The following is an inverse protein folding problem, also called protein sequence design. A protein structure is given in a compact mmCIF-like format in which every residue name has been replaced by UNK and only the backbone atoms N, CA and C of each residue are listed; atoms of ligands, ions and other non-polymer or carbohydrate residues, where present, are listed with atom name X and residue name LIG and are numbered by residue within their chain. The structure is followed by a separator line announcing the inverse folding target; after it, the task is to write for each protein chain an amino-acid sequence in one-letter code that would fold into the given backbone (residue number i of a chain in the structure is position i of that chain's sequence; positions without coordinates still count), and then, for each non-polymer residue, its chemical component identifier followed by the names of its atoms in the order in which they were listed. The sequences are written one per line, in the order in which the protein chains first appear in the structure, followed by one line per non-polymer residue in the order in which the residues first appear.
data_IF_329861264654
#
_entry.id   IF_329861264654
#
_cell.length_a   1.000
_cell.length_b   1.000
_cell.length_c   1.000
_cell.angle_alpha   90.00
_cell.angle_beta   90.00
_cell.angle_gamma   90.00
#
_symmetry.space_group_name_H-M   'P 1'
#
loop_
_entity.id
_entity.type
_entity.pdbx_description
1 polymer ?
#
# COMPACT_ATOMS: atom_id res chain seq x y z
N UNK A 1 -51.13 -39.56 32.67
CA UNK A 1 -51.43 -38.72 33.98
C UNK A 1 -50.94 -37.46 33.24
N UNK A 2 -51.25 -36.92 32.14
CA UNK A 2 -52.29 -35.38 32.34
C UNK A 2 -51.42 -34.68 33.29
N UNK A 3 -51.48 -33.16 33.01
CA UNK A 3 -52.48 -32.28 32.19
C UNK A 3 -51.83 -30.89 31.33
N UNK A 4 -51.77 -30.74 30.28
CA UNK A 4 -52.89 -29.63 29.64
C UNK A 4 -52.64 -28.16 30.15
N UNK A 5 -52.25 -27.46 29.69
CA UNK A 5 -52.13 -26.05 29.50
C UNK A 5 -53.08 -25.15 30.11
N UNK A 6 -53.09 -23.62 30.14
CA UNK A 6 -53.76 -23.08 29.04
C UNK A 6 -53.07 -21.79 28.54
N UNK A 7 -53.21 -21.01 27.29
CA UNK A 7 -52.72 -20.22 26.68
C UNK A 7 -53.67 -18.85 27.84
N UNK A 8 -53.01 -17.62 27.83
CA UNK A 8 -53.54 -16.21 27.41
C UNK A 8 -52.98 -15.37 26.70
N UNK A 9 -54.47 -15.33 25.76
CA UNK A 9 -53.81 -13.83 24.58
C UNK A 9 -54.41 -12.78 25.53
N UNK A 10 -53.74 -11.70 25.23
CA UNK A 10 -54.20 -10.24 25.67
C UNK A 10 -54.20 -8.92 24.86
N UNK A 11 -55.21 -8.44 24.38
CA UNK A 11 -55.32 -8.04 23.41
C UNK A 11 -54.81 -6.18 23.35
N UNK A 12 -54.35 -5.55 22.24
CA UNK A 12 -53.59 -3.95 22.95
C UNK A 12 -55.16 -3.58 22.81
N UNK A 13 -54.92 -2.02 23.42
CA UNK A 13 -56.01 -1.36 22.75
C UNK A 13 -55.22 -0.07 22.09
N UNK A 14 -55.19 0.60 20.82
CA UNK A 14 -54.83 1.53 20.13
C UNK A 14 -55.66 2.91 20.73
N UNK A 15 -54.57 3.94 21.33
CA UNK A 15 -54.81 5.12 21.82
C UNK A 15 -54.29 5.92 20.64
N UNK A 16 -55.27 6.53 19.92
CA UNK A 16 -55.21 7.69 19.15
C UNK A 16 -55.44 8.95 19.33
N UNK A 17 -54.17 9.40 20.05
CA UNK A 17 -54.27 10.99 20.09
C UNK A 17 -54.17 12.05 19.34
N UNK A 18 -55.14 12.48 18.42
CA UNK A 18 -55.02 13.87 17.65
C UNK A 18 -54.00 15.34 18.22
N UNK A 19 -53.44 15.58 18.25
CA UNK A 19 -52.78 16.72 18.96
C UNK A 19 -52.62 17.65 17.33
N UNK A 20 -53.32 18.60 17.55
CA UNK A 20 -53.53 20.18 16.61
C UNK A 20 -52.24 20.91 16.31
N UNK A 21 -52.21 21.16 14.71
CA UNK A 21 -51.16 22.31 14.37
C UNK A 21 -50.97 23.31 15.54
N UNK A 22 -49.74 23.81 15.69
CA UNK A 22 -49.05 24.67 15.64
C UNK A 22 -48.10 25.01 14.47
N UNK A 23 -48.54 25.56 13.37
CA UNK A 23 -47.17 26.07 12.64
C UNK A 23 -46.23 26.75 13.24
N UNK A 24 -44.81 26.06 13.96
CA UNK A 24 -44.00 27.06 13.86
C UNK A 24 -43.24 27.11 12.58
N UNK A 25 -43.12 28.50 11.26
CA UNK A 25 -41.91 28.70 10.35
C UNK A 25 -40.61 28.54 11.09
N UNK A 26 -40.43 27.28 11.73
CA UNK A 26 -38.59 27.37 11.45
C UNK A 26 -38.14 27.41 10.07
N UNK A 27 -37.75 27.99 9.74
CA UNK A 27 -36.63 28.72 8.58
C UNK A 27 -35.77 27.29 8.97
N UNK A 28 -35.80 25.97 8.56
CA UNK A 28 -34.73 25.25 8.61
C UNK A 28 -33.40 26.11 7.50
N UNK A 29 -32.45 26.74 8.19
CA UNK A 29 -31.25 26.55 7.59
C UNK A 29 -31.04 25.24 6.98
N UNK A 30 -30.77 24.90 5.70
CA UNK A 30 -30.09 24.19 5.82
C UNK A 30 -28.58 23.78 6.54
N UNK A 31 -28.79 22.73 6.61
CA UNK A 31 -26.80 22.33 7.44
C UNK A 31 -25.88 22.25 6.46
N UNK A 32 -25.24 23.20 6.06
CA UNK A 32 -23.82 23.55 5.37
C UNK A 32 -23.43 22.76 5.79
N UNK A 33 -23.25 21.30 5.51
CA UNK A 33 -21.98 20.89 5.35
C UNK A 33 -20.85 20.67 4.42
N UNK A 34 -19.79 20.55 5.19
CA UNK A 34 -18.43 21.25 5.14
C UNK A 34 -18.31 21.17 3.48
N UNK A 35 -18.09 22.96 3.34
CA UNK A 35 -17.81 22.93 1.89
C UNK A 35 -16.71 22.74 1.63
N UNK A 36 -16.99 21.47 0.55
CA UNK A 36 -15.49 21.24 0.07
C UNK A 36 -14.79 22.15 -0.87
N UNK A 37 -14.00 23.24 0.32
CA UNK A 37 -13.17 24.32 -0.45
C UNK A 37 -12.49 23.36 -1.80
N UNK A 38 -13.08 23.77 -2.99
CA UNK A 38 -12.21 22.99 -3.84
C UNK A 38 -11.01 23.10 -3.72
N UNK A 39 -10.07 22.73 -3.27
CA UNK A 39 -8.82 22.11 -2.62
C UNK A 39 -8.02 22.30 -4.27
N UNK A 40 -8.03 23.27 -4.91
CA UNK A 40 -7.15 23.78 -6.25
C UNK A 40 -6.10 23.00 -5.86
N UNK A 41 -5.76 22.03 -7.02
CA UNK A 41 -5.14 20.84 -7.51
C UNK A 41 -3.94 21.62 -6.98
N UNK A 42 -3.20 21.20 -5.76
CA UNK A 42 -2.30 21.49 -5.48
C UNK A 42 -1.18 21.09 -6.73
N UNK A 43 -0.07 22.40 -7.01
CA UNK A 43 0.05 22.59 -8.55
C UNK A 43 1.76 22.12 -8.23
N UNK A 44 1.33 20.41 -8.64
CA UNK A 44 2.94 19.94 -8.67
C UNK A 44 4.08 20.37 -9.14
N UNK A 45 4.95 20.68 -8.32
CA UNK A 45 6.20 21.53 -8.74
C UNK A 45 7.48 19.98 -9.52
N UNK A 46 8.10 20.21 -10.24
CA UNK A 46 9.00 19.73 -10.59
C UNK A 46 10.38 19.76 -10.33
N UNK A 47 10.93 20.66 -9.64
CA UNK A 47 11.97 21.44 -8.60
C UNK A 47 11.27 22.14 -7.47
N UNK A 48 12.11 21.62 -6.08
CA UNK A 48 11.83 22.44 -5.16
C UNK A 48 13.53 22.53 -4.51
N UNK A 49 13.36 22.85 -3.07
CA UNK A 49 14.11 23.10 -2.22
C UNK A 49 13.99 21.53 -1.38
N UNK A 50 14.98 20.24 -1.67
CA UNK A 50 15.09 19.52 -1.23
C UNK A 50 14.64 18.69 0.14
N UNK A 51 14.41 19.58 0.93
CA UNK A 51 14.23 19.40 2.34
C UNK A 51 12.84 19.07 2.77
N UNK A 52 12.07 19.45 1.89
CA UNK A 52 10.44 20.16 2.03
C UNK A 52 9.66 18.57 1.15
N UNK A 53 9.09 17.73 2.08
CA UNK A 53 8.31 16.87 1.67
C UNK A 53 6.60 17.83 1.40
N UNK A 54 6.25 17.55 0.45
CA UNK A 54 4.60 18.54 0.16
C UNK A 54 3.58 18.07 0.32
N UNK A 55 2.70 18.09 0.54
CA UNK A 55 0.93 17.97 0.20
C UNK A 55 0.90 17.61 -1.68
N UNK A 56 0.33 16.93 -2.07
CA UNK A 56 0.05 16.44 -3.12
C UNK A 56 -1.85 15.77 -3.59
N UNK A 57 -2.76 16.53 -4.72
CA UNK A 57 -4.07 15.90 -4.59
C UNK A 57 -3.98 15.67 -5.53
N UNK A 58 -4.54 14.36 -5.87
CA UNK A 58 -5.11 14.14 -7.55
C UNK A 58 -6.59 13.71 -7.62
N UNK A 59 -6.68 14.03 -8.36
CA UNK A 59 -8.22 13.87 -9.08
C UNK A 59 -7.86 12.23 -9.68
N UNK A 60 -9.03 11.47 -9.19
CA UNK A 60 -9.14 10.08 -9.55
C UNK A 60 -10.66 9.70 -9.97
N UNK A 61 -10.77 9.11 -11.29
CA UNK A 61 -11.74 9.19 -12.35
C UNK A 61 -12.60 7.81 -11.92
N UNK A 62 -13.66 7.44 -10.84
CA UNK A 62 -14.21 6.92 -10.37
C UNK A 62 -15.45 6.93 -10.69
N UNK A 63 -16.03 5.86 -11.85
CA UNK A 63 -17.96 6.20 -12.24
C UNK A 63 -18.33 5.84 -11.15
N UNK A 64 -19.56 6.80 -11.27
CA UNK A 64 -19.86 8.15 -12.25
C UNK A 64 -19.35 9.14 -11.59
N UNK A 65 -18.27 9.37 -10.33
CA UNK A 65 -18.07 10.62 -9.95
C UNK A 65 -16.03 10.76 -9.46
N UNK A 66 -15.55 11.48 -10.08
CA UNK A 66 -14.08 11.49 -9.27
C UNK A 66 -14.34 11.97 -7.92
N UNK A 67 -12.92 11.73 -7.45
CA UNK A 67 -12.53 11.20 -5.94
C UNK A 67 -11.36 12.01 -5.72
N UNK A 68 -10.94 12.33 -4.90
CA UNK A 68 -9.62 12.76 -4.63
C UNK A 68 -8.46 12.06 -3.50
N UNK A 69 -7.62 11.52 -4.14
CA UNK A 69 -6.48 10.73 -3.59
C UNK A 69 -5.52 12.27 -3.28
N UNK A 70 -4.98 11.72 -1.49
CA UNK A 70 -4.46 13.02 -1.25
C UNK A 70 -2.85 12.48 -0.94
N UNK A 71 -1.38 12.89 -0.61
CA UNK A 71 -0.44 11.93 -0.63
C UNK A 71 0.94 13.59 0.02
N UNK A 72 1.81 12.67 -0.20
CA UNK A 72 2.80 13.83 -0.07
C UNK A 72 3.87 13.62 -1.10
N UNK A 73 4.65 14.52 -1.76
CA UNK A 73 6.27 13.92 -2.63
C UNK A 73 7.05 14.92 -2.16
N UNK A 74 8.12 14.65 -3.08
CA UNK A 74 9.96 15.30 -2.84
C UNK A 74 10.07 15.42 -4.20
N UNK A 75 10.71 16.80 -4.42
CA UNK A 75 11.34 16.78 -6.04
C UNK A 75 12.81 17.52 -5.69
N UNK A 76 13.66 17.08 -6.33
CA UNK A 76 15.05 17.76 -6.31
C UNK A 76 15.04 19.32 -7.06
N UNK A 77 16.16 19.94 -6.64
CA UNK A 77 16.36 21.63 -6.63
C UNK A 77 16.73 21.29 -8.34
N UNK A 78 16.85 20.32 -9.05
CA UNK A 78 17.01 20.28 -10.45
C UNK A 78 15.67 19.51 -11.08
N UNK A 79 15.81 19.87 -12.27
CA UNK A 79 14.53 18.92 -13.40
C UNK A 79 15.00 17.20 -12.66
N UNK A 80 13.93 16.58 -12.30
CA UNK A 80 14.44 14.50 -12.49
C UNK A 80 14.30 14.32 -13.32
N UNK A 81 14.69 13.45 -14.09
CA UNK A 81 14.38 12.66 -15.23
C UNK A 81 13.46 11.29 -14.74
N UNK A 82 13.71 11.01 -13.35
CA UNK A 82 13.03 9.88 -12.69
C UNK A 82 12.44 10.12 -11.80
N UNK A 83 10.75 9.30 -12.16
CA UNK A 83 9.87 9.80 -10.90
C UNK A 83 9.79 7.99 -9.87
N UNK A 84 10.20 8.03 -8.36
CA UNK A 84 9.82 7.19 -7.94
C UNK A 84 8.10 7.19 -7.13
N UNK A 85 7.27 6.00 -7.48
CA UNK A 85 5.97 6.19 -6.78
C UNK A 85 6.48 5.16 -5.57
N UNK A 86 6.16 5.19 -4.25
CA UNK A 86 5.90 4.57 -3.33
C UNK A 86 4.86 4.34 -2.43
N UNK A 87 4.24 3.24 -2.34
CA UNK A 87 3.50 2.16 -2.16
C UNK A 87 4.17 1.96 -0.35
N UNK A 88 2.74 2.26 0.34
CA UNK A 88 2.98 1.88 1.57
C UNK A 88 2.08 0.78 1.99
N UNK A 89 2.79 0.16 3.36
CA UNK A 89 2.56 -1.02 4.44
C UNK A 89 1.00 -0.78 4.94
N UNK A 90 0.48 -2.18 5.21
CA UNK A 90 -0.93 -1.97 6.39
C UNK A 90 -0.55 -1.31 7.73
N UNK A 91 -1.18 -0.05 7.92
CA UNK A 91 -1.07 0.99 8.78
C UNK A 91 -0.59 1.82 8.68
N UNK A 92 0.14 2.10 7.63
CA UNK A 92 0.99 3.82 7.15
C UNK A 92 0.13 4.40 5.90
N UNK A 93 0.79 5.60 6.19
CA UNK A 93 0.32 6.28 5.25
C UNK A 93 1.09 7.22 4.40
N UNK A 94 1.26 7.86 3.42
CA UNK A 94 2.26 8.55 2.34
C UNK A 94 3.51 9.38 3.49
N UNK A 95 2.83 9.47 4.76
CA UNK A 95 4.07 10.44 5.61
C UNK A 95 5.14 9.12 6.22
N UNK A 96 4.93 7.86 6.27
CA UNK A 96 6.20 6.84 6.14
C UNK A 96 6.86 6.97 5.50
N UNK A 97 6.87 7.46 4.24
CA UNK A 97 7.92 7.64 3.15
C UNK A 97 8.42 8.95 3.42
N UNK A 98 8.00 10.05 4.30
CA UNK A 98 8.54 11.85 4.19
C UNK A 98 10.16 11.32 3.68
N UNK A 99 11.12 10.60 4.51
CA UNK A 99 12.58 10.59 4.75
C UNK A 99 13.02 10.15 3.37
N UNK A 100 12.33 8.93 3.30
CA UNK A 100 12.70 8.13 2.03
C UNK A 100 12.53 8.86 0.46
N UNK A 101 11.97 9.48 0.49
CA UNK A 101 11.32 10.70 -0.42
C UNK A 101 12.34 11.79 -0.53
N UNK A 102 12.82 12.46 0.72
CA UNK A 102 13.49 13.53 0.82
C UNK A 102 14.91 12.99 0.66
N UNK A 103 15.42 11.80 0.89
CA UNK A 103 16.80 11.57 0.62
C UNK A 103 16.58 11.27 -0.96
N UNK A 104 15.90 10.59 -1.69
CA UNK A 104 15.51 10.35 -3.26
C UNK A 104 15.81 11.76 -3.81
N UNK A 105 15.05 12.79 -3.50
CA UNK A 105 15.55 13.85 -4.01
C UNK A 105 16.54 14.20 -3.95
N UNK A 106 17.37 14.38 -2.57
CA UNK A 106 18.50 15.26 -2.49
C UNK A 106 19.69 14.00 -2.71
N UNK A 107 19.58 13.07 -2.67
CA UNK A 107 20.74 12.39 -3.14
C UNK A 107 20.92 11.65 -4.40
N UNK A 108 19.97 11.52 -5.03
CA UNK A 108 19.80 11.01 -6.18
C UNK A 108 19.16 12.05 -7.37
N UNK A 109 18.74 12.40 -6.82
CA UNK A 109 18.10 14.04 -8.04
C UNK A 109 16.75 13.28 -8.28
N UNK A 110 15.89 12.81 -7.72
CA UNK A 110 14.83 11.74 -8.61
C UNK A 110 13.36 12.66 -7.59
N UNK A 111 12.10 12.77 -8.06
CA UNK A 111 10.81 12.79 -8.31
C UNK A 111 10.76 11.66 -7.29
N UNK A 112 10.06 12.06 -6.14
CA UNK A 112 9.42 10.79 -5.33
C UNK A 112 8.26 11.39 -4.80
N UNK A 113 7.01 10.26 -4.81
CA UNK A 113 5.51 10.66 -4.00
C UNK A 113 5.53 9.45 -3.52
N UNK A 114 4.79 9.49 -2.67
CA UNK A 114 3.48 8.45 -1.92
C UNK A 114 2.04 8.78 -2.06
N UNK A 115 1.13 8.08 -2.20
CA UNK A 115 -0.65 9.02 -2.16
C UNK A 115 -0.80 7.70 -0.41
N UNK A 116 -1.76 8.34 -0.12
CA UNK A 116 -2.91 7.35 1.11
C UNK A 116 -3.78 6.88 0.16
N UNK A 117 -3.93 5.89 0.70
CA UNK A 117 -5.01 5.08 -0.37
C UNK A 117 -6.43 5.54 -0.09
N UNK A 118 -7.31 6.26 -1.27
CA UNK A 118 -9.01 5.91 -1.40
C UNK A 118 -9.48 4.99 0.28
N UNK A 119 -10.37 5.73 0.92
CA UNK A 119 -11.45 4.68 1.46
C UNK A 119 -10.25 4.48 2.71
N UNK A 120 -9.00 4.67 3.46
CA UNK A 120 -8.40 4.12 4.08
C UNK A 120 -8.92 5.32 5.59
N UNK A 121 -9.19 4.83 6.88
CA UNK A 121 -9.22 5.28 7.76
C UNK A 121 -8.21 5.53 8.67
N UNK A 122 -7.71 7.10 8.57
CA UNK A 122 -6.67 7.39 9.32
C UNK A 122 -6.84 8.33 9.97
N UNK A 123 -6.37 7.91 11.26
CA UNK A 123 -6.22 8.41 13.06
C UNK A 123 -4.98 9.28 12.70
N UNK A 124 -5.22 10.34 14.05
CA UNK A 124 -4.01 10.68 14.57
C UNK A 124 -3.15 9.67 15.28
N UNK A 125 -2.25 9.90 15.10
CA UNK A 125 -1.07 9.28 15.93
C UNK A 125 -2.01 9.26 17.25
N UNK A 126 -1.72 8.01 17.46
CA UNK A 126 -2.56 7.04 19.06
C UNK A 126 -1.47 6.35 19.73
N UNK A 127 -0.11 5.92 19.23
CA UNK A 127 0.85 5.95 19.82
C UNK A 127 2.21 6.15 20.57
N UNK A 128 2.24 7.54 19.57
CA UNK A 128 3.07 8.65 19.66
C UNK A 128 4.47 8.49 19.07
N UNK A 129 4.22 7.58 18.11
CA UNK A 129 5.45 7.63 17.22
C UNK A 129 5.75 8.38 16.01
N UNK A 130 4.69 9.35 16.01
CA UNK A 130 4.64 10.60 15.38
C UNK A 130 4.16 10.38 13.90
N UNK A 131 3.64 9.30 13.67
CA UNK A 131 2.78 8.61 12.51
C UNK A 131 1.15 8.88 12.59
N UNK A 132 0.86 8.93 11.91
CA UNK A 132 -1.21 8.75 11.98
C UNK A 132 -1.24 7.93 11.42
N UNK A 133 -1.76 6.40 12.07
CA UNK A 133 -2.19 5.53 12.37
C UNK A 133 -3.33 5.40 10.59
N UNK A 134 -3.44 4.16 10.61
CA UNK A 134 -4.42 3.64 9.07
C UNK A 134 -4.80 2.37 9.44
N UNK A 135 -6.33 2.58 8.80
CA UNK A 135 -7.00 1.22 8.70
C UNK A 135 -7.59 0.65 7.67
N UNK A 136 -7.61 -0.40 7.29
CA UNK A 136 -8.17 -0.59 5.74
C UNK A 136 -7.01 -0.87 4.91
N UNK A 137 -7.56 -2.10 4.22
CA UNK A 137 -6.77 -2.87 2.87
C UNK A 137 -7.33 -2.49 1.38
N UNK A 138 -6.86 -1.46 1.32
CA UNK A 138 -7.35 -0.66 0.24
C UNK A 138 -6.22 -0.67 -0.77
N UNK A 139 -6.02 -1.80 -1.37
CA UNK A 139 -5.06 -2.24 -2.57
C UNK A 139 -5.51 -1.73 -3.86
N UNK A 140 -6.83 -1.88 -3.98
CA UNK A 140 -7.61 -1.54 -5.47
C UNK A 140 -6.99 0.24 -5.72
N UNK A 141 -7.92 0.58 -4.90
CA UNK A 141 -7.94 2.07 -4.34
C UNK A 141 -6.31 2.84 -4.72
N UNK A 142 -5.57 1.71 -3.85
CA UNK A 142 -4.32 2.70 -3.97
C UNK A 142 -3.08 2.23 -4.72
N UNK A 143 -3.72 0.84 -5.73
CA UNK A 143 -3.46 0.57 -7.32
C UNK A 143 -3.49 2.43 -8.44
N UNK A 144 -5.23 2.40 -8.74
CA UNK A 144 -5.47 3.22 -9.07
C UNK A 144 -4.87 4.70 -8.61
N UNK A 145 -4.83 5.20 -7.52
CA UNK A 145 -4.18 5.86 -7.16
C UNK A 145 -2.94 6.74 -7.48
N UNK A 146 -1.96 5.52 -7.52
CA UNK A 146 -0.53 5.62 -7.91
C UNK A 146 -0.90 5.43 -9.15
N UNK A 147 -1.09 4.85 -10.04
CA UNK A 147 -1.51 5.23 -11.77
C UNK A 147 -1.97 6.68 -11.55
N UNK A 148 -2.99 7.56 -11.25
CA UNK A 148 -3.41 8.78 -10.93
C UNK A 148 -2.21 9.88 -10.96
N UNK A 149 -1.28 9.63 -10.17
CA UNK A 149 -0.31 10.64 -9.82
C UNK A 149 0.81 10.04 -10.55
N UNK A 150 1.39 8.69 -10.85
CA UNK A 150 2.09 8.97 -12.00
C UNK A 150 1.88 10.24 -12.82
N UNK A 151 1.01 9.48 -13.26
CA UNK A 151 0.13 10.35 -14.71
C UNK A 151 0.02 11.73 -13.92
N UNK A 152 -0.27 12.20 -13.34
CA UNK A 152 0.20 13.84 -13.07
C UNK A 152 1.20 14.46 -12.90
N UNK A 153 2.07 13.48 -12.32
CA UNK A 153 3.99 13.70 -12.73
C UNK A 153 4.37 13.95 -13.52
N UNK A 154 3.77 12.99 -14.79
CA UNK A 154 4.57 12.94 -16.28
C UNK A 154 3.88 14.20 -16.85
N UNK A 155 2.70 14.17 -16.68
CA UNK A 155 1.87 15.30 -17.42
C UNK A 155 2.37 16.86 -16.79
N UNK A 156 3.03 16.74 -16.05
CA UNK A 156 3.30 18.05 -15.38
C UNK A 156 4.62 18.52 -15.41
N UNK A 157 5.74 17.50 -15.61
CA UNK A 157 7.23 17.30 -15.58
C UNK A 157 7.77 16.82 -16.78
N UNK A 158 8.12 17.07 -17.60
CA UNK A 158 8.36 16.37 -18.77
C UNK A 158 9.68 16.35 -19.28
N UNK A 159 10.51 16.48 -18.18
CA UNK A 159 11.70 16.18 -18.06
C UNK A 159 11.77 14.50 -17.48
N UNK A 160 10.83 14.03 -16.79
CA UNK A 160 10.70 12.46 -16.32
C UNK A 160 10.53 11.64 -17.65
N UNK A 161 11.46 10.55 -17.61
CA UNK A 161 11.40 9.81 -18.62
C UNK A 161 11.54 8.03 -17.89
N UNK A 162 11.77 8.01 -16.98
CA UNK A 162 11.34 6.62 -16.26
C UNK A 162 10.51 7.00 -15.61
N UNK A 163 9.90 5.88 -14.35
CA UNK A 163 8.98 5.66 -13.38
C UNK A 163 9.32 4.49 -12.90
N UNK A 164 9.57 4.10 -11.77
CA UNK A 164 9.69 3.00 -11.10
C UNK A 164 8.48 3.20 -9.70
N UNK A 165 7.85 2.10 -9.36
CA UNK A 165 6.43 1.37 -8.60
C UNK A 165 7.75 1.04 -7.29
N UNK A 166 7.38 1.00 -6.57
CA UNK A 166 7.90 0.63 -4.88
C UNK A 166 6.89 0.34 -3.94
N UNK A 167 6.82 -0.99 -3.64
CA UNK A 167 6.11 -0.86 -2.52
C UNK A 167 6.46 -1.84 -1.44
N UNK A 168 5.61 -2.32 -0.36
CA UNK A 168 6.50 -2.85 0.95
C UNK A 168 4.96 -3.25 1.31
N UNK A 169 5.00 -4.38 2.32
CA UNK A 169 4.23 -5.17 2.76
C UNK A 169 2.70 -5.74 1.49
N UNK A 170 1.56 -4.96 2.21
CA UNK A 170 0.34 -4.34 1.37
C UNK A 170 0.83 -3.77 0.22
N UNK A 171 1.83 -2.94 0.27
CA UNK A 171 2.09 -1.89 -0.94
C UNK A 171 2.69 -2.48 -2.33
N UNK A 172 3.54 -3.81 -1.37
CA UNK A 172 3.70 -4.45 -2.44
C UNK A 172 2.66 -5.50 -3.49
N UNK A 173 1.54 -5.59 -2.98
CA UNK A 173 0.29 -5.57 -3.68
C UNK A 173 -0.31 -4.62 -4.70
N UNK A 174 -0.44 -3.61 -3.70
CA UNK A 174 -0.79 -2.25 -4.43
C UNK A 174 -0.10 -1.84 -5.40
N UNK A 175 1.62 -1.90 -5.06
CA UNK A 175 2.29 -1.43 -6.80
C UNK A 175 1.94 -2.69 -7.80
N UNK A 176 2.12 -3.86 -7.65
CA UNK A 176 2.10 -5.33 -8.43
C UNK A 176 0.56 -5.15 -9.10
N UNK A 177 -0.62 -4.69 -8.42
CA UNK A 177 -1.64 -4.38 -8.81
C UNK A 177 -1.89 -3.27 -10.18
N UNK A 178 -0.91 -1.78 -8.96
CA UNK A 178 -0.57 -0.85 -10.01
C UNK A 178 -0.08 -1.42 -11.20
N UNK A 179 0.66 -1.73 -11.73
CA UNK A 179 1.74 -2.80 -12.84
C UNK A 179 0.40 -3.23 -13.74
N UNK A 180 -0.36 -3.75 -13.05
CA UNK A 180 -1.44 -4.56 -13.97
C UNK A 180 -2.22 -4.17 -14.37
N UNK A 181 -3.03 -3.22 -13.82
CA UNK A 181 -3.90 -1.80 -14.03
C UNK A 181 -3.97 -1.26 -15.03
N UNK A 182 -2.20 -1.16 -15.11
CA UNK A 182 -1.68 -0.31 -16.03
C UNK A 182 -1.34 -0.38 -17.50
N UNK A 183 -1.72 -1.79 -17.93
CA UNK A 183 -1.65 -2.54 -18.84
C UNK A 183 -1.95 -1.43 -20.45
N UNK A 184 -3.31 -0.52 -20.03
CA UNK A 184 -3.31 0.17 -21.16
C UNK A 184 -2.99 1.53 -20.99
N UNK A 185 -2.27 1.98 -20.01
CA UNK A 185 -2.29 3.52 -19.68
C UNK A 185 -0.58 3.41 -20.25
N UNK A 186 -0.52 3.77 -21.08
CA UNK A 186 1.04 4.27 -22.29
C UNK A 186 1.51 5.96 -22.14
N UNK A 187 2.52 5.91 -22.07
CA UNK A 187 3.35 7.45 -21.82
C UNK A 187 2.93 8.12 -23.10
N UNK A 188 2.89 9.20 -23.79
CA UNK A 188 2.90 10.01 -25.01
C UNK A 188 3.66 9.34 -26.02
N UNK A 189 5.06 9.15 -25.61
CA UNK A 189 5.97 7.99 -26.47
C UNK A 189 6.13 6.40 -26.90
N UNK A 190 4.81 5.89 -26.50
CA UNK A 190 4.21 4.56 -26.07
C UNK A 190 4.97 3.52 -25.42
N UNK A 191 5.89 4.41 -24.28
CA UNK A 191 6.36 3.67 -23.53
C UNK A 191 5.13 2.81 -22.09
N UNK A 192 5.83 2.43 -21.23
CA UNK A 192 5.09 1.89 -20.27
C UNK A 192 4.72 3.00 -19.28
N UNK A 193 3.36 2.64 -18.51
CA UNK A 193 3.42 3.95 -17.36
C UNK A 193 4.84 3.49 -16.18
N UNK A 194 5.08 2.61 -16.12
CA UNK A 194 5.87 2.23 -15.25
C UNK A 194 6.67 1.15 -15.57
N UNK A 195 8.34 1.90 -15.97
CA UNK A 195 9.26 1.15 -16.05
C UNK A 195 9.85 -0.37 -15.21
N UNK A 196 9.78 -0.23 -14.15
CA UNK A 196 10.52 -0.86 -13.31
C UNK A 196 9.43 -0.83 -12.02
N UNK A 197 9.34 -2.40 -11.16
CA UNK A 197 8.23 -2.41 -10.19
C UNK A 197 9.23 -2.75 -9.16
N UNK A 198 9.47 -2.74 -7.76
CA UNK A 198 10.52 -2.98 -6.81
C UNK A 198 9.40 -3.79 -5.94
N UNK A 199 9.39 -5.45 -5.54
CA UNK A 199 8.72 -5.78 -4.90
C UNK A 199 9.33 -6.10 -3.29
N UNK A 200 8.65 -5.28 -2.37
CA UNK A 200 9.78 -5.60 -0.67
C UNK A 200 8.66 -6.53 0.25
N UNK A 201 8.82 -7.48 0.42
CA UNK A 201 7.89 -8.30 1.29
C UNK A 201 6.15 -8.13 0.92
N UNK A 202 6.05 -7.93 -0.39
CA UNK A 202 5.02 -8.04 -0.91
C UNK A 202 3.99 -9.19 -0.47
N UNK A 203 2.55 -8.66 -0.05
CA UNK A 203 1.38 -9.53 0.13
C UNK A 203 0.56 -9.75 -0.86
N UNK A 204 1.42 -10.29 -2.19
CA UNK A 204 1.51 -9.65 -3.74
C UNK A 204 -0.01 -11.69 -4.00
N UNK A 205 0.12 -12.45 -2.65
CA UNK A 205 -1.15 -13.33 -2.72
C UNK A 205 -2.14 -12.75 -1.06
N UNK A 206 -2.92 -12.76 -1.95
CA UNK A 206 -3.79 -11.91 -0.45
C UNK A 206 -4.77 -13.14 0.07
N UNK A 207 -5.27 -13.97 -1.08
CA UNK A 207 -5.72 -15.32 -0.47
C UNK A 207 -4.98 -16.40 1.04
N UNK A 208 -3.54 -16.20 0.83
CA UNK A 208 -2.75 -16.45 1.39
C UNK A 208 -2.62 -15.69 2.34
N UNK A 209 -2.87 -14.38 2.45
CA UNK A 209 -3.01 -13.23 3.15
C UNK A 209 -3.41 -13.64 4.16
N UNK A 210 -4.98 -13.66 3.79
CA UNK A 210 -5.98 -13.83 4.76
C UNK A 210 -6.25 -15.00 5.09
N UNK A 211 -5.76 -16.35 5.03
CA UNK A 211 -5.47 -17.53 5.15
C UNK A 211 -4.62 -16.97 6.52
N UNK A 212 -3.78 -16.67 6.97
CA UNK A 212 -2.59 -16.31 7.74
C UNK A 212 -3.05 -15.85 9.01
N UNK A 213 -3.99 -14.92 8.33
CA UNK A 213 -4.88 -13.24 9.14
C UNK A 213 -5.60 -14.32 10.16
N UNK A 214 -6.81 -15.31 9.08
CA UNK A 214 -7.73 -15.67 9.94
C UNK A 214 -7.15 -16.67 10.63
N UNK A 215 -6.18 -17.74 10.70
CA UNK A 215 -5.51 -18.42 11.69
C UNK A 215 -5.14 -18.16 12.91
N UNK A 216 -4.68 -16.80 12.59
CA UNK A 216 -3.62 -16.06 13.85
C UNK A 216 -4.71 -14.87 14.55
N UNK A 217 -6.01 -14.76 13.67
CA UNK A 217 -7.12 -13.93 14.61
C UNK A 217 -7.19 -13.98 15.76
N UNK A 218 -7.48 -15.07 16.38
CA UNK A 218 -8.02 -15.60 17.85
C UNK A 218 -7.37 -15.34 18.80
N UNK A 219 -5.77 -15.07 18.10
CA UNK A 219 -4.48 -14.88 19.31
C UNK A 219 -3.88 -13.90 19.21
N UNK A 220 -4.45 -13.05 18.23
CA UNK A 220 -3.36 -11.90 17.95
C UNK A 220 -4.03 -10.86 17.22
N UNK A 221 -4.32 -9.44 17.62
CA UNK A 221 -5.01 -8.05 17.58
C UNK A 221 -4.67 -8.19 16.44
N UNK A 222 -4.01 -7.62 15.83
CA UNK A 222 -3.20 -7.15 14.59
C UNK A 222 -3.60 -8.19 13.48
N UNK A 223 -3.81 -9.37 13.44
CA UNK A 223 -4.52 -10.04 12.81
C UNK A 223 -5.91 -10.48 12.38
N UNK A 224 -6.86 -10.02 13.47
CA UNK A 224 -7.69 -9.69 13.90
C UNK A 224 -8.08 -8.66 13.15
N UNK A 225 -7.21 -7.47 12.78
CA UNK A 225 -7.44 -6.69 12.62
C UNK A 225 -7.51 -6.61 10.75
N UNK A 226 -6.11 -7.04 10.64
CA UNK A 226 -6.02 -7.35 8.92
C UNK A 226 -7.04 -8.11 8.47
N UNK A 227 -7.72 -9.08 9.12
CA UNK A 227 -8.54 -10.02 8.31
C UNK A 227 -9.53 -9.01 8.71
N UNK A 228 -10.42 -8.22 9.11
CA UNK A 228 -11.45 -7.81 9.07
C UNK A 228 -11.68 -6.72 7.89
N UNK A 229 -10.35 -5.71 7.99
CA UNK A 229 -9.89 -5.13 7.18
C UNK A 229 -10.11 -5.69 5.79
N UNK A 230 -8.98 -7.23 5.22
CA UNK A 230 -9.14 -7.32 3.99
C UNK A 230 -11.11 -8.24 3.65
N UNK A 231 -11.36 -8.43 5.11
CA UNK A 231 -13.18 -8.94 4.52
C UNK A 231 -14.01 -7.64 3.88
N UNK A 232 -13.87 -6.47 4.72
CA UNK A 232 -14.26 -4.87 4.25
C UNK A 232 -13.90 -4.65 2.94
N UNK A 233 -12.58 -5.28 2.83
CA UNK A 233 -12.18 -4.46 0.94
C UNK A 233 -13.20 -5.42 0.20
N UNK A 234 -13.07 -6.89 0.45
CA UNK A 234 -13.76 -8.16 -0.53
C UNK A 234 -14.56 -8.17 -0.02
N UNK A 235 -15.48 -7.46 0.23
CA UNK A 235 -17.31 -7.51 0.87
C UNK A 235 -17.70 -8.81 1.28
N UNK A 236 -16.79 -9.34 2.27
CA UNK A 236 -17.25 -10.84 2.78
C UNK A 236 -15.87 -11.61 2.54
N UNK A 237 -15.89 -13.08 3.56
CA UNK A 237 -15.12 -13.61 3.45
C UNK A 237 -14.21 -14.54 2.40
N UNK A 238 -13.30 -15.65 2.48
CA UNK A 238 -13.02 -15.85 0.89
C UNK A 238 -13.94 -16.71 0.30
N UNK A 239 -14.61 -17.61 1.43
CA UNK A 239 -15.74 -18.59 1.04
C UNK A 239 -17.36 -17.50 0.60
N UNK A 240 -17.42 -16.85 0.60
CA UNK A 240 -18.38 -15.92 0.16
C UNK A 240 -17.99 -15.09 -1.01
N UNK A 241 -16.63 -14.91 -1.34
CA UNK A 241 -16.36 -14.12 -2.00
C UNK A 241 -14.93 -14.08 -3.00
N UNK A 242 -14.93 -15.84 -3.38
CA UNK A 242 -13.75 -16.23 -3.62
C UNK A 242 -13.02 -14.99 -5.12
N UNK A 243 -13.68 -15.14 -6.41
CA UNK A 243 -13.23 -14.34 -7.35
C UNK A 243 -12.78 -13.10 -7.04
N UNK A 244 -13.61 -12.13 -5.70
CA UNK A 244 -12.77 -10.62 -5.39
C UNK A 244 -11.24 -10.76 -4.72
N UNK A 245 -11.22 -11.90 -4.21
CA UNK A 245 -9.99 -12.29 -3.44
C UNK A 245 -8.62 -12.71 -4.30
N UNK A 246 -8.97 -13.28 -5.57
CA UNK A 246 -8.36 -13.70 -6.57
C UNK A 246 -8.38 -12.53 -7.28
N UNK A 247 -9.04 -11.77 -7.62
CA UNK A 247 -8.63 -10.32 -8.32
C UNK A 247 -7.55 -9.43 -8.02
N UNK A 248 -7.99 -9.33 -6.60
CA UNK A 248 -6.75 -8.71 -5.42
C UNK A 248 -5.42 -9.11 -5.29
N UNK A 249 -5.36 -10.64 -5.67
CA UNK A 249 -4.05 -11.47 -5.51
C UNK A 249 -3.58 -11.48 -7.44
N UNK A 250 -2.31 -10.30 -7.03
CA UNK A 250 -1.38 -9.90 -7.99
C UNK A 250 -0.66 -11.19 -8.49
N UNK A 251 -0.48 -12.49 -7.83
CA UNK A 251 -0.13 -13.79 -8.55
C UNK A 251 -0.99 -13.65 -9.56
N UNK A 252 -2.33 -13.82 -9.90
CA UNK A 252 -3.21 -14.15 -10.74
C UNK A 252 -3.39 -12.98 -11.74
N UNK A 253 -2.26 -11.72 -11.50
CA UNK A 253 -2.63 -10.52 -13.00
C UNK A 253 -1.17 -10.70 -13.61
N UNK A 254 -0.04 -11.94 -13.52
CA UNK A 254 0.81 -11.96 -14.10
C UNK A 254 0.94 -11.46 -15.83
N UNK A 255 -0.60 -12.07 -16.33
CA UNK A 255 -0.84 -11.41 -18.03
C UNK A 255 -0.78 -9.62 -18.15
N UNK A 256 -1.57 -9.34 -17.46
CA UNK A 256 -1.66 -8.06 -17.19
C UNK A 256 -0.67 -7.33 -17.11
N UNK A 257 0.09 -7.61 -15.85
CA UNK A 257 2.13 -7.18 -15.39
C UNK A 257 2.63 -6.84 -16.98
N UNK A 258 2.52 -8.44 -17.50
CA UNK A 258 3.38 -8.64 -18.98
C UNK A 258 2.17 -7.32 -20.22
N UNK A 259 1.49 -7.29 -20.13
CA UNK A 259 0.79 -6.25 -21.32
C UNK A 259 1.09 -5.03 -21.26
N UNK A 260 1.44 -4.59 -19.52
CA UNK A 260 1.76 -3.43 -19.01
C UNK A 260 3.18 -2.93 -19.85
N UNK A 261 4.15 -4.10 -20.00
CA UNK A 261 5.13 -3.48 -20.80
C UNK A 261 6.10 -3.58 -20.03
N UNK A 262 5.98 -3.58 -18.43
CA UNK A 262 6.70 -3.39 -17.04
C UNK A 262 8.57 -4.06 -17.78
N UNK A 263 9.24 -3.47 -17.49
CA UNK A 263 10.93 -3.45 -17.99
C UNK A 263 11.44 -4.76 -17.52
N UNK A 264 11.10 -4.58 -16.06
CA UNK A 264 11.31 -5.62 -14.95
C UNK A 264 11.38 -5.33 -14.02
N UNK A 265 11.04 -6.51 -13.15
CA UNK A 265 11.12 -6.28 -11.36
C UNK A 265 11.86 -7.13 -10.45
N UNK A 266 12.16 -5.88 -9.34
CA UNK A 266 12.79 -6.58 -8.43
C UNK A 266 12.17 -6.80 -7.40
N UNK A 267 12.48 -8.34 -6.54
CA UNK A 267 11.59 -8.75 -5.94
C UNK A 267 12.87 -9.19 -4.69
N UNK A 268 12.40 -8.37 -3.07
CA UNK A 268 13.42 -8.54 -1.76
C UNK A 268 12.51 -9.02 -0.90
N UNK A 269 12.96 -9.87 0.09
CA UNK A 269 12.08 -10.59 0.90
C UNK A 269 13.14 -11.67 1.65
N UNK A 270 13.03 -11.10 3.23
CA UNK A 270 13.44 -12.13 4.30
C UNK A 270 12.37 -13.07 4.46
N UNK A 271 13.77 -14.45 4.43
CA UNK A 271 13.37 -15.48 5.15
C UNK A 271 13.30 -15.76 6.61
N UNK A 272 13.48 -14.83 7.51
CA UNK A 272 12.34 -14.56 8.85
C UNK A 272 11.33 -13.98 8.72
N UNK A 273 10.63 -13.61 7.84
CA UNK A 273 9.57 -12.60 7.70
C UNK A 273 8.29 -13.79 7.72
N UNK A 274 7.78 -13.08 9.15
CA UNK A 274 6.43 -13.76 9.89
C UNK A 274 5.32 -13.11 9.50
N UNK A 275 5.30 -12.00 9.00
CA UNK A 275 4.21 -11.48 8.58
C UNK A 275 3.67 -11.85 6.99
N UNK A 276 4.14 -11.65 5.90
CA UNK A 276 4.50 -12.21 4.83
C UNK A 276 5.18 -13.42 4.57
N UNK A 277 5.22 -14.57 4.76
CA UNK A 277 5.19 -15.89 4.29
C UNK A 277 6.43 -15.43 2.32
N UNK A 278 7.18 -15.95 2.85
CA UNK A 278 8.64 -16.04 1.85
C UNK A 278 8.18 -16.49 0.93
N UNK A 279 7.13 -17.88 0.59
CA UNK A 279 6.77 -18.77 -0.46
C UNK A 279 6.01 -17.62 -0.89
N UNK A 280 5.16 -16.40 -0.82
CA UNK A 280 4.73 -15.24 -1.70
C UNK A 280 5.61 -14.71 -2.72
N UNK A 281 6.67 -14.46 -1.99
CA UNK A 281 8.04 -14.22 -3.18
C UNK A 281 8.56 -15.25 -4.12
N UNK A 282 8.96 -16.22 -3.81
CA UNK A 282 8.87 -17.38 -4.62
C UNK A 282 7.91 -17.63 -5.36
N UNK A 283 6.69 -17.78 -5.39
CA UNK A 283 5.42 -17.87 -6.02
C UNK A 283 5.31 -17.02 -7.15
N UNK A 284 5.65 -15.52 -6.71
CA UNK A 284 5.70 -14.34 -7.59
C UNK A 284 6.71 -14.57 -8.45
N UNK A 285 7.91 -14.68 -8.28
CA UNK A 285 9.17 -14.42 -8.53
C UNK A 285 9.52 -15.99 -9.86
N UNK A 286 8.69 -17.41 -9.57
CA UNK A 286 8.26 -18.23 -10.69
C UNK A 286 7.22 -17.78 -11.66
N UNK A 287 6.40 -17.33 -11.14
CA UNK A 287 4.92 -16.99 -12.48
C UNK A 287 5.85 -15.48 -13.29
N UNK A 288 6.54 -14.84 -12.75
CA UNK A 288 7.35 -13.88 -13.34
C UNK A 288 8.52 -14.51 -14.68
N UNK A 289 8.91 -15.35 -14.09
CA UNK A 289 10.50 -15.91 -14.92
C UNK A 289 8.98 -16.55 -15.78
N UNK A 290 8.56 -17.76 -15.77
CA UNK A 290 7.77 -18.49 -16.55
C UNK A 290 6.82 -17.41 -17.57
N UNK A 291 6.42 -16.12 -16.99
CA UNK A 291 6.14 -14.83 -18.13
C UNK A 291 7.50 -14.07 -18.93
N UNK A 292 8.17 -14.84 -18.96
CA UNK A 292 9.28 -13.82 -19.56
C UNK A 292 9.38 -12.66 -19.01
N UNK A 293 8.93 -12.12 -17.73
CA UNK A 293 9.10 -10.83 -17.51
C UNK A 293 11.05 -10.38 -16.82
N UNK A 294 11.61 -9.48 -16.95
CA UNK A 294 12.74 -9.75 -16.58
C UNK A 294 12.78 -9.57 -15.15
N UNK A 295 13.19 -10.76 -13.72
CA UNK A 295 12.82 -10.62 -12.41
C UNK A 295 14.59 -11.10 -12.03
N UNK A 296 14.96 -10.21 -11.29
CA UNK A 296 15.87 -10.11 -10.13
C UNK A 296 15.00 -10.30 -8.55
N UNK A 297 15.68 -11.92 -7.66
CA UNK A 297 14.92 -11.89 -6.91
C UNK A 297 16.33 -11.47 -5.50
N UNK A 298 16.34 -11.48 -4.70
CA UNK A 298 17.01 -11.09 -3.97
C UNK A 298 16.87 -11.76 -2.09
N UNK A 299 16.81 -12.58 -1.81
CA UNK A 299 16.43 -13.05 -0.58
C UNK A 299 17.28 -13.21 0.34
N UNK A 300 16.99 -12.58 1.84
CA UNK A 300 17.92 -11.85 2.89
C UNK A 300 17.59 -12.80 3.88
N UNK A 301 18.69 -14.20 3.80
CA UNK A 301 19.01 -15.15 4.26
C UNK A 301 19.15 -14.38 5.86
N UNK A 302 19.95 -13.78 6.58
CA UNK A 302 20.25 -13.66 7.79
C UNK A 302 19.28 -12.67 8.41
N UNK A 303 19.11 -13.21 9.51
CA UNK A 303 18.35 -12.65 10.69
C UNK A 303 18.76 -11.00 10.76
N UNK A 304 18.32 -10.13 11.43
CA UNK A 304 18.75 -8.56 11.51
C UNK A 304 19.45 -9.05 12.87
N UNK A 305 20.52 -8.99 12.80
CA UNK A 305 21.28 -9.14 14.22
C UNK A 305 21.33 -7.60 14.63
N UNK A 306 21.44 -6.74 14.40
CA UNK A 306 21.53 -5.39 14.94
C UNK A 306 20.19 -4.99 15.41
N UNK A 307 19.92 -4.72 16.77
CA UNK A 307 18.75 -4.14 17.14
C UNK A 307 18.55 -2.43 16.41
N UNK A 308 17.43 -3.34 15.46
CA UNK A 308 16.24 -1.98 14.39
C UNK A 308 15.94 -1.28 16.01
N UNK A 309 16.85 0.17 15.62
CA UNK A 309 15.96 1.25 16.24
C UNK A 309 14.68 1.46 15.67
N UNK A 310 14.81 1.07 14.90
CA UNK A 310 13.14 1.32 14.01
C UNK A 310 12.15 1.14 15.44
N UNK A 311 11.41 1.65 15.68
CA UNK A 311 10.26 1.95 16.35
C UNK A 311 8.91 1.49 15.94
N UNK A 312 9.37 1.40 14.35
CA UNK A 312 8.00 1.58 13.71
C UNK A 312 7.14 -0.16 13.80
N UNK A 313 8.10 -1.06 14.15
CA UNK A 313 7.97 -2.14 14.80
C UNK A 313 7.28 -2.33 15.82
N UNK A 314 7.72 -1.61 16.85
CA UNK A 314 6.91 -1.68 18.24
C UNK A 314 5.56 -1.24 18.58
N UNK A 315 4.88 -0.92 17.86
CA UNK A 315 3.40 -0.56 17.39
C UNK A 315 2.25 -1.99 17.26
N UNK A 316 3.22 -2.86 16.72
CA UNK A 316 2.34 -3.95 16.30
C UNK A 316 2.48 -5.10 17.41
N UNK A 317 1.72 -6.07 17.28
CA UNK A 317 1.53 -7.43 17.95
C UNK A 317 1.33 -7.01 19.73
N UNK A 318 0.42 -5.77 19.90
CA UNK A 318 0.33 -5.55 21.23
C UNK A 318 1.30 -4.82 22.02
N UNK A 319 2.44 -3.76 21.47
CA UNK A 319 3.66 -3.10 22.21
C UNK A 319 5.04 -4.03 22.41
N UNK A 320 4.48 -5.46 22.10
CA UNK A 320 5.97 -6.52 22.62
C UNK A 320 6.64 -6.74 20.91
N UNK A 321 7.71 -6.10 21.07
CA UNK A 321 8.70 -7.05 20.41
C UNK A 321 9.29 -7.25 21.43
N UNK A 322 10.05 -8.68 20.74
CA UNK A 322 10.51 -9.72 21.03
C UNK A 322 11.82 -8.98 21.39
N UNK A 323 12.86 -8.24 22.46
CA UNK A 323 14.17 -7.93 22.10
C UNK A 323 14.79 -8.70 21.65
N UNK A 324 14.72 -10.15 21.12
CA UNK A 324 15.37 -11.27 21.02
C UNK A 324 15.48 -11.51 19.33
N UNK A 325 14.46 -10.90 19.12
CA UNK A 325 13.96 -11.20 17.61
C UNK A 325 13.30 -12.31 17.27
N UNK A 326 12.68 -12.92 17.98
CA UNK A 326 11.80 -14.31 17.56
C UNK A 326 10.30 -13.26 17.16
N UNK A 327 10.06 -12.33 17.29
CA UNK A 327 8.44 -11.99 16.78
C UNK A 327 8.79 -12.22 15.40
N UNK A 328 7.66 -12.60 14.75
CA UNK A 328 7.31 -12.56 13.43
C UNK A 328 7.45 -11.17 12.91
N UNK A 329 7.10 -10.23 13.53
CA UNK A 329 7.40 -8.97 13.18
C UNK A 329 8.33 -8.61 12.46
N UNK A 330 9.83 -8.95 13.59
CA UNK A 330 10.76 -8.41 13.69
C UNK A 330 12.13 -8.47 12.11
N UNK A 331 11.41 -10.04 11.22
CA UNK A 331 11.71 -10.27 10.04
C UNK A 331 11.22 -9.62 9.06
N UNK A 332 9.99 -8.89 9.20
CA UNK A 332 9.35 -7.90 8.40
C UNK A 332 9.61 -6.49 8.06
N UNK A 333 9.85 -5.60 7.15
CA UNK A 333 10.79 -4.67 6.93
C UNK A 333 9.44 -3.58 6.84
N UNK A 334 9.83 -2.23 7.80
CA UNK A 334 8.90 -1.46 7.52
C UNK A 334 9.31 -0.13 6.72
N UNK A 335 8.44 0.84 5.92
CA UNK A 335 8.60 1.70 4.96
C UNK A 335 9.77 3.20 5.92
N UNK A 336 9.76 3.31 7.50
CA UNK A 336 10.18 3.95 8.03
C UNK A 336 11.60 3.52 7.87
N UNK A 337 11.95 2.39 8.02
CA UNK A 337 13.30 1.36 8.31
C UNK A 337 14.15 2.63 7.80
N UNK A 338 15.34 3.01 8.22
CA UNK A 338 16.43 3.19 7.36
C UNK A 338 17.70 2.58 7.44
N UNK A 339 17.79 1.09 8.18
CA UNK A 339 18.74 0.15 8.96
C UNK A 339 18.38 -1.12 8.27
N UNK A 340 16.93 -1.58 8.48
CA UNK A 340 16.65 -2.64 8.00
C UNK A 340 16.96 -3.50 6.77
N UNK A 341 17.71 -4.82 6.96
CA UNK A 341 18.51 -5.11 5.85
C UNK A 341 17.83 -5.41 4.48
N UNK A 342 16.51 -6.18 4.51
CA UNK A 342 15.42 -6.18 3.52
C UNK A 342 14.99 -4.07 2.81
N UNK A 343 15.10 -3.51 3.50
CA UNK A 343 14.88 -1.92 3.24
C UNK A 343 15.80 -1.34 2.38
N UNK A 344 16.90 -1.70 2.92
CA UNK A 344 18.21 -1.36 2.93
C UNK A 344 18.65 -2.11 0.96
N UNK A 345 18.78 -3.14 1.44
CA UNK A 345 18.86 -3.83 0.29
C UNK A 345 17.59 -3.54 -1.10
N UNK A 346 16.79 -3.60 -0.86
CA UNK A 346 15.66 -2.97 -1.93
C UNK A 346 15.54 -1.49 -1.95
N UNK A 347 16.25 -0.31 -1.25
CA UNK A 347 16.87 1.15 -1.59
C UNK A 347 17.73 1.09 -2.77
N UNK A 348 18.42 -0.34 -2.29
CA UNK A 348 20.14 0.22 -2.93
C UNK A 348 19.74 -0.63 -4.46
N UNK A 349 18.91 -1.44 -4.15
CA UNK A 349 18.47 -2.06 -5.78
C UNK A 349 17.76 -1.15 -6.93
N UNK A 350 16.80 -0.45 -6.02
CA UNK A 350 16.43 0.86 -6.33
C UNK A 350 16.87 1.61 -7.20
N UNK A 351 18.13 2.46 -6.54
CA UNK A 351 19.22 3.40 -7.60
C UNK A 351 19.98 2.57 -8.40
N UNK A 352 19.91 1.08 -8.20
CA UNK A 352 20.84 0.36 -9.27
C UNK A 352 19.92 0.39 -10.56
N UNK A 353 18.25 0.12 -10.30
CA UNK A 353 17.42 0.47 -11.29
C UNK A 353 17.27 1.56 -11.88
N UNK A 354 17.68 2.76 -11.69
CA UNK A 354 17.61 3.95 -11.85
C UNK A 354 19.21 4.17 -12.42
N UNK A 355 19.91 3.92 -11.70
CA UNK A 355 21.08 3.86 -12.80
C UNK A 355 21.55 3.06 -13.96
N UNK A 356 20.11 2.49 -14.66
CA UNK A 356 20.70 2.03 -15.74
C UNK A 356 20.91 0.64 -15.69
N UNK A 357 21.02 -0.60 -14.57
CA UNK A 357 20.99 -2.17 -14.53
C UNK A 357 19.92 -2.33 -14.42
N UNK A 358 19.15 -2.94 -15.25
CA UNK A 358 18.04 -3.59 -15.23
C UNK A 358 18.16 -5.02 -14.84
N UNK A 359 17.19 -5.41 -13.90
CA UNK A 359 16.92 -7.14 -13.82
C UNK A 359 17.17 -8.02 -14.84
N UNK A 360 17.79 -9.47 -14.50
CA UNK A 360 18.20 -10.24 -15.40
C UNK A 360 16.98 -10.96 -15.74
N UNK A 361 17.25 -12.34 -16.35
CA UNK A 361 16.87 -13.21 -16.68
C UNK A 361 16.03 -13.91 -15.57
N UNK A 362 15.89 -13.71 -14.55
CA UNK A 362 15.33 -14.73 -13.10
C UNK A 362 16.49 -15.19 -12.77
N UNK A 363 17.34 -13.92 -12.04
CA UNK A 363 18.75 -13.99 -11.08
C UNK A 363 18.01 -14.11 -9.80
N UNK A 364 18.74 -15.16 -9.17
CA UNK A 364 17.94 -15.36 -7.19
C UNK A 364 19.89 -15.26 -6.78
N UNK A 365 19.48 -13.87 -5.76
CA UNK A 365 20.48 -13.67 -5.17
C UNK A 365 20.22 -13.62 -3.33
N UNK A 366 21.33 -14.40 -2.78
CA UNK A 366 20.89 -15.18 -1.22
C UNK A 366 22.27 -13.39 -0.36
N UNK A 367 21.43 -12.80 0.56
CA UNK A 367 22.10 -11.35 1.02
C UNK A 367 22.17 -11.90 2.28
N UNK A 368 23.75 -12.29 2.68
CA UNK A 368 24.38 -13.21 4.23
C UNK A 368 24.41 -11.90 4.73
N UNK A 369 25.09 -10.70 4.44
CA UNK A 369 25.58 -9.36 5.11
C UNK A 369 24.92 -8.28 5.29
N UNK A 370 25.30 -7.52 6.10
CA UNK A 370 24.59 -6.24 6.99
C UNK A 370 24.93 -4.81 6.27
N UNK A 371 25.52 -5.09 4.56
CA UNK A 371 25.82 -4.14 4.13
C UNK A 371 26.93 -4.42 2.78
N UNK A 372 25.63 -4.23 1.64
CA UNK A 372 26.83 -3.84 0.39
C UNK A 372 27.84 -4.77 -0.41
N UNK A 373 27.78 -5.97 -0.48
CA UNK A 373 28.49 -6.76 -1.32
C UNK A 373 27.45 -7.31 -1.59
N UNK A 374 26.72 -6.74 -2.33
CA UNK A 374 25.97 -7.63 -3.54
C UNK A 374 27.00 -8.54 -4.60
N UNK A 375 26.43 -9.24 -5.27
CA UNK A 375 27.65 -9.93 -6.46
C UNK A 375 26.84 -9.38 -7.57
#
# INVERSE_FOLDING_TARGET
LKDRQPILRLAAPLALAMVLGMAVNASAGTPSGPRLTEVRSSRVLCRDDVDRARGVDVSVPVTPVSQIAHGRYAVPSTKPKTLVVFDHGYGHTSKSWVEHMKNAARDHGVAAVAVDYRGTHITPDANGDGLPEARGWRVMEGAEDSIAVAQRFLARCKSIKQVVIFGVSMGGNTSGLAVALAKDAKRADGSPLFDYWVDVEGAVNVIETYAGASALAPVNEFAAHAKADIEEEMGGTFDQKPDVYADHAVVNHIGDIKASGVKGVVVVHGLDDGLVPYNQAREMTGLLKEASIPTDMYTIGRKNDAPDKDTSLTGYAGGQLDPNYNSPLAGHASETSQTHIVMVTALDRLWTLIGGQAPGAGNEYIVDGPTGTYP
#
